data_IF_939661204205
#
_entry.id   IF_939661204205
#
_cell.length_a   1.000
_cell.length_b   1.000
_cell.length_c   1.000
_cell.angle_alpha   90.00
_cell.angle_beta   90.00
_cell.angle_gamma   90.00
#
_symmetry.space_group_name_H-M   'P 1'
#
loop_
_entity.id
_entity.type
_entity.pdbx_description
1 polymer ?
#
# COMPACT_ATOMS: atom_id res chain seq x y z
N UNK A 1 -5.90 19.13 0.44
CA UNK A 1 -4.49 18.48 -0.11
C UNK A 1 -4.11 17.41 0.78
N UNK A 2 -4.43 17.64 2.46
CA UNK A 2 -3.64 16.44 3.62
C UNK A 2 -4.54 15.87 4.37
N UNK A 3 -5.80 15.51 3.69
CA UNK A 3 -6.91 14.24 4.11
C UNK A 3 -6.13 13.16 3.88
N UNK A 4 -5.59 12.68 4.96
CA UNK A 4 -5.13 11.29 5.44
C UNK A 4 -6.12 10.68 6.01
N UNK A 5 -7.53 10.97 6.50
CA UNK A 5 -8.35 10.31 7.13
C UNK A 5 -9.76 9.57 6.33
N UNK A 6 -9.98 9.91 5.37
CA UNK A 6 -10.86 9.78 4.49
C UNK A 6 -10.89 8.46 3.22
N UNK A 7 -10.72 7.18 4.03
CA UNK A 7 -10.62 6.24 2.93
C UNK A 7 -11.87 5.24 2.16
N UNK A 8 -12.27 4.97 1.54
CA UNK A 8 -12.83 4.27 1.03
C UNK A 8 -12.48 3.07 0.94
N UNK A 9 -13.07 1.55 1.11
CA UNK A 9 -12.61 0.63 0.50
C UNK A 9 -13.63 -0.19 0.09
N UNK A 10 -13.02 -0.68 -1.29
CA UNK A 10 -14.36 -1.73 -1.77
C UNK A 10 -13.10 -3.24 -2.08
N UNK A 11 -13.90 -4.20 -1.92
CA UNK A 11 -13.76 -5.48 -1.88
C UNK A 11 -14.63 -5.91 -3.00
N UNK A 12 -13.57 -6.56 -3.98
CA UNK A 12 -13.85 -7.39 -5.08
C UNK A 12 -15.18 -8.83 -5.30
N UNK A 13 -15.06 -9.42 -5.61
CA UNK A 13 -14.58 -9.02 -7.58
C UNK A 13 -15.06 -8.04 -8.17
N UNK A 14 -14.44 -7.50 -8.78
CA UNK A 14 -14.83 -6.45 -9.59
C UNK A 14 -15.26 -6.53 -11.10
N UNK A 15 -16.16 -6.29 -11.65
CA UNK A 15 -16.69 -6.53 -12.98
C UNK A 15 -15.47 -5.71 -13.87
N UNK A 16 -15.51 -6.08 -15.29
CA UNK A 16 -14.67 -5.35 -16.10
C UNK A 16 -14.67 -4.03 -16.36
N UNK A 17 -16.05 -3.67 -16.16
CA UNK A 17 -16.23 -2.09 -16.83
C UNK A 17 -15.80 -1.48 -15.29
N UNK A 18 -16.26 -2.31 -13.94
CA UNK A 18 -15.23 -1.45 -12.45
C UNK A 18 -13.47 -0.94 -12.76
N UNK A 19 -13.19 -2.16 -13.05
CA UNK A 19 -11.38 -2.70 -13.41
C UNK A 19 -11.28 -1.05 -14.20
N UNK A 20 -11.83 -0.88 -15.42
CA UNK A 20 -11.84 -0.02 -16.49
C UNK A 20 -11.87 1.93 -15.67
N UNK A 21 -12.99 1.70 -15.04
CA UNK A 21 -13.48 2.91 -14.17
C UNK A 21 -12.07 3.17 -13.52
N UNK A 22 -11.69 2.37 -12.96
CA UNK A 22 -10.54 2.36 -11.92
C UNK A 22 -8.86 2.23 -12.34
N UNK A 23 -8.93 2.28 -13.83
CA UNK A 23 -7.41 1.88 -14.62
C UNK A 23 -7.59 3.62 -15.34
N UNK A 24 -8.65 3.93 -15.37
CA UNK A 24 -8.98 5.00 -15.96
C UNK A 24 -7.73 6.11 -16.13
N UNK A 25 -7.58 6.98 -14.29
CA UNK A 25 -6.76 7.48 -13.75
C UNK A 25 -5.29 7.05 -13.82
N UNK A 26 -5.07 5.70 -14.08
CA UNK A 26 -3.69 5.73 -14.49
C UNK A 26 -3.00 5.90 -15.70
N UNK A 27 -3.94 6.16 -16.69
CA UNK A 27 -3.60 6.73 -17.91
C UNK A 27 -3.57 8.24 -18.44
N UNK A 28 -3.98 8.78 -17.62
CA UNK A 28 -3.90 10.10 -17.93
C UNK A 28 -2.69 11.18 -17.44
N UNK A 29 -2.23 12.44 -17.53
CA UNK A 29 -1.94 13.38 -16.85
C UNK A 29 -2.71 13.81 -15.32
N UNK A 30 -1.80 14.09 -14.66
CA UNK A 30 -1.51 14.81 -13.12
C UNK A 30 -3.14 15.40 -13.21
N UNK A 31 -4.37 15.36 -12.99
CA UNK A 31 -5.65 15.99 -12.89
C UNK A 31 -6.29 15.89 -11.40
N UNK A 32 -6.04 17.40 -10.67
CA UNK A 32 -6.26 16.97 -9.15
C UNK A 32 -8.30 16.98 -9.06
N UNK A 33 -8.82 16.99 -10.19
CA UNK A 33 -9.86 16.24 -10.20
C UNK A 33 -10.62 15.23 -10.01
N UNK A 34 -9.26 14.08 -10.25
CA UNK A 34 -9.23 12.52 -9.87
C UNK A 34 -9.06 12.27 -8.92
N UNK A 35 -9.82 11.56 -8.53
CA UNK A 35 -10.27 10.57 -7.43
C UNK A 35 -8.78 10.02 -6.90
N UNK A 36 -8.07 9.87 -5.80
CA UNK A 36 -6.63 9.20 -5.34
C UNK A 36 -7.05 7.67 -5.56
N UNK A 37 -6.66 7.14 -6.05
CA UNK A 37 -7.00 5.64 -6.03
C UNK A 37 -6.16 4.59 -5.96
N UNK A 38 -5.82 3.49 -5.54
CA UNK A 38 -5.11 2.35 -5.39
C UNK A 38 -5.81 1.17 -5.32
N UNK A 39 -5.71 0.32 -6.62
CA UNK A 39 -6.01 -0.80 -6.57
C UNK A 39 -5.06 -1.55 -6.19
N UNK A 40 -4.83 -2.59 -5.61
CA UNK A 40 -4.60 -3.71 -5.09
C UNK A 40 -5.13 -4.79 -4.86
N UNK A 41 -4.08 -6.04 -5.55
CA UNK A 41 -4.29 -7.59 -6.17
C UNK A 41 -3.75 -8.39 -5.10
N UNK A 42 -3.90 -9.05 -4.48
CA UNK A 42 -3.52 -10.70 -4.01
C UNK A 42 -3.20 -11.45 -4.40
N UNK A 43 -2.29 -12.32 -3.90
CA UNK A 43 -2.14 -13.51 -4.34
C UNK A 43 -1.52 -13.78 -6.14
N UNK A 44 -1.11 -12.76 -6.54
CA UNK A 44 -0.65 -12.85 -7.80
C UNK A 44 0.32 -13.92 -8.63
N UNK A 45 1.24 -14.10 -7.35
CA UNK A 45 2.05 -14.98 -7.88
C UNK A 45 1.30 -16.50 -8.41
N UNK A 46 0.45 -16.74 -7.19
CA UNK A 46 -0.67 -17.73 -8.22
C UNK A 46 -1.23 -17.91 -8.89
N UNK A 47 -1.54 -17.19 -9.85
CA UNK A 47 -2.15 -16.62 -11.22
C UNK A 47 -0.72 -16.35 -12.63
N UNK A 48 0.39 -15.97 -11.94
CA UNK A 48 1.46 -15.31 -12.74
C UNK A 48 2.64 -16.32 -12.49
N UNK A 49 3.06 -17.42 -13.08
CA UNK A 49 4.52 -17.98 -12.58
C UNK A 49 5.49 -17.39 -12.64
N UNK A 50 5.74 -15.77 -13.47
CA UNK A 50 7.11 -15.22 -13.73
C UNK A 50 7.02 -14.51 -12.44
N UNK A 51 6.30 -13.92 -11.93
CA UNK A 51 6.73 -13.86 -10.50
C UNK A 51 6.52 -14.51 -9.44
N UNK A 52 6.19 -16.12 -9.59
CA UNK A 52 6.20 -16.78 -8.47
C UNK A 52 7.97 -17.16 -8.68
N UNK A 53 8.36 -17.77 -9.94
CA UNK A 53 9.50 -17.89 -10.28
C UNK A 53 10.95 -16.86 -9.71
N UNK A 54 10.36 -15.65 -9.96
CA UNK A 54 11.43 -14.90 -9.99
C UNK A 54 11.37 -14.52 -7.76
N UNK A 55 10.33 -14.32 -7.32
CA UNK A 55 10.14 -14.37 -5.86
C UNK A 55 11.03 -15.93 -5.05
N UNK A 56 10.81 -17.10 -6.08
CA UNK A 56 11.61 -18.18 -5.82
C UNK A 56 12.82 -17.88 -5.77
N UNK A 57 13.32 -17.28 -6.80
CA UNK A 57 15.12 -16.99 -7.22
C UNK A 57 15.10 -15.87 -5.71
N UNK A 58 14.66 -14.78 -5.71
CA UNK A 58 15.22 -13.44 -5.39
C UNK A 58 15.25 -13.53 -3.26
N UNK A 59 14.09 -14.12 -2.93
CA UNK A 59 14.03 -14.84 -1.81
C UNK A 59 14.25 -16.17 -1.42
N UNK A 60 15.05 -16.84 -2.12
CA UNK A 60 15.61 -17.57 -1.99
C UNK A 60 16.35 -18.12 -0.43
N UNK A 61 16.97 -16.91 0.29
CA UNK A 61 17.16 -16.51 1.75
C UNK A 61 16.44 -16.63 2.85
N UNK A 62 15.12 -16.47 2.52
CA UNK A 62 14.55 -16.89 3.58
C UNK A 62 13.67 -18.00 3.48
N UNK A 63 13.40 -18.78 4.63
CA UNK A 63 12.52 -20.33 4.76
C UNK A 63 11.00 -20.14 4.12
N UNK A 64 10.76 -21.21 2.68
CA UNK A 64 9.19 -20.96 1.94
C UNK A 64 8.16 -20.94 2.85
N UNK A 65 8.41 -21.25 4.06
CA UNK A 65 7.15 -21.34 5.46
C UNK A 65 6.87 -20.01 5.73
N UNK A 66 8.07 -18.70 5.67
CA UNK A 66 7.64 -17.36 5.79
C UNK A 66 7.51 -16.45 5.15
N UNK A 67 7.18 -16.83 3.86
CA UNK A 67 6.72 -16.28 2.74
C UNK A 67 5.21 -16.22 2.51
N UNK A 68 4.66 -15.60 2.65
CA UNK A 68 3.25 -15.58 1.93
C UNK A 68 2.83 -15.21 0.42
N UNK A 69 2.68 -13.90 0.10
CA UNK A 69 1.90 -14.21 -1.50
C UNK A 69 2.74 -12.67 -2.08
N UNK A 70 2.79 -12.93 -3.15
CA UNK A 70 3.07 -11.39 -4.30
C UNK A 70 1.68 -10.47 -4.18
N UNK A 71 1.85 -9.55 -3.30
CA UNK A 71 0.91 -8.34 -3.72
C UNK A 71 0.96 -7.10 -4.68
N UNK A 72 0.61 -6.62 -5.29
CA UNK A 72 0.65 -5.91 -6.50
C UNK A 72 -0.28 -4.62 -6.43
N UNK A 73 0.01 -3.29 -5.94
CA UNK A 73 -0.65 -2.76 -6.57
C UNK A 73 -0.12 -1.45 -8.05
N UNK A 74 -1.53 -1.12 -8.27
CA UNK A 74 -1.35 0.47 -8.87
C UNK A 74 -1.90 1.47 -8.14
N UNK A 75 -1.07 2.77 -8.26
CA UNK A 75 -1.65 4.03 -7.64
C UNK A 75 -1.23 5.01 -8.46
N UNK A 76 -2.50 5.85 -9.35
CA UNK A 76 -2.47 7.21 -9.38
C UNK A 76 -1.86 8.70 -8.50
N UNK A 77 -1.51 9.34 -9.15
CA UNK A 77 -0.95 10.65 -8.73
C UNK A 77 -1.11 10.52 -7.31
N UNK A 78 -0.63 10.67 -6.50
CA UNK A 78 -1.17 10.91 -4.73
C UNK A 78 -2.03 9.92 -4.03
N UNK A 79 -2.42 8.78 -5.04
CA UNK A 79 -3.00 7.31 -4.77
C UNK A 79 -1.93 6.53 -3.46
N UNK A 80 -2.41 6.22 -2.24
CA UNK A 80 -2.05 5.30 -1.36
C UNK A 80 -3.59 4.98 -0.86
N UNK A 81 -3.27 3.37 0.51
CA UNK A 81 -3.75 3.37 1.02
C UNK A 81 -4.10 3.83 2.73
N UNK A 82 -3.28 4.85 2.66
CA UNK A 82 -3.00 5.92 3.69
C UNK A 82 -1.62 5.40 5.01
N UNK A 83 -1.62 6.10 5.63
CA UNK A 83 -1.02 5.35 7.21
C UNK A 83 -1.21 4.16 7.78
N UNK A 84 -1.31 3.20 7.87
CA UNK A 84 -0.96 1.68 7.90
C UNK A 84 -0.39 1.11 9.37
N UNK A 85 -0.30 -0.08 9.84
CA UNK A 85 0.69 -0.91 10.17
C UNK A 85 0.14 -2.48 9.80
N UNK A 86 1.34 -3.28 9.52
CA UNK A 86 1.29 -4.62 9.13
C UNK A 86 1.60 -5.63 10.18
N UNK A 87 1.38 -6.79 10.52
CA UNK A 87 1.77 -7.93 11.31
C UNK A 87 3.45 -8.50 10.64
N UNK A 88 3.24 -8.26 9.13
CA UNK A 88 4.13 -9.00 8.29
C UNK A 88 5.14 -8.60 7.82
N UNK A 89 6.51 -9.14 8.12
CA UNK A 89 7.23 -8.55 6.97
C UNK A 89 7.25 -8.18 5.79
N UNK A 90 7.40 -7.21 5.32
CA UNK A 90 7.36 -7.06 3.61
C UNK A 90 8.38 -6.55 2.70
N UNK A 91 8.76 -6.83 2.07
CA UNK A 91 9.17 -6.04 0.79
C UNK A 91 9.08 -5.16 -0.08
N UNK A 92 9.18 -4.12 -0.54
CA UNK A 92 8.46 -3.26 -1.39
C UNK A 92 9.43 -3.08 -2.47
N UNK A 93 8.83 -3.62 -3.30
CA UNK A 93 9.71 -3.40 -4.37
C UNK A 93 8.71 -2.39 -5.98
N UNK A 94 9.91 -1.13 -6.16
CA UNK A 94 9.23 -0.77 -7.18
C UNK A 94 9.38 -0.92 -8.64
N UNK A 95 7.96 -1.10 -8.95
CA UNK A 95 8.09 -2.12 -10.79
C UNK A 95 8.14 -1.22 -11.74
N UNK A 96 7.70 0.69 -11.57
CA UNK A 96 7.39 0.87 -12.90
C UNK A 96 6.84 2.23 -12.00
N UNK A 97 7.38 3.49 -12.28
CA UNK A 97 7.29 5.03 -12.10
C UNK A 97 8.17 5.37 -10.55
N UNK A 98 7.38 6.52 -10.01
CA UNK A 98 8.16 6.70 -9.05
C UNK A 98 7.37 6.93 -7.53
N UNK A 99 7.22 6.33 -6.27
CA UNK A 99 6.51 6.28 -5.19
C UNK A 99 7.09 6.84 -4.05
N UNK A 100 6.91 7.60 -3.21
CA UNK A 100 7.58 8.14 -1.59
C UNK A 100 6.73 7.27 -0.97
N UNK A 101 7.28 6.62 0.06
CA UNK A 101 7.23 6.26 1.14
C UNK A 101 8.21 6.87 2.36
N UNK A 102 6.78 6.66 3.51
CA UNK A 102 6.90 7.12 4.53
C UNK A 102 7.31 5.93 5.90
N UNK A 103 8.15 5.53 6.81
CA UNK A 103 8.32 4.80 8.00
C UNK A 103 7.80 5.26 9.05
N UNK A 104 7.41 5.36 9.88
CA UNK A 104 7.44 5.65 11.24
C UNK A 104 8.38 4.59 11.99
N UNK A 105 9.76 5.23 12.79
CA UNK A 105 10.90 4.98 13.76
C UNK A 105 10.07 4.21 15.25
N UNK A 106 9.53 4.28 15.41
CA UNK A 106 8.62 4.75 16.69
C UNK A 106 7.85 2.74 16.95
N UNK A 107 7.97 2.23 17.66
CA UNK A 107 7.45 1.08 18.44
C UNK A 107 6.44 1.54 18.79
N UNK A 108 5.12 1.50 18.34
CA UNK A 108 3.98 1.75 19.12
C UNK A 108 3.50 0.39 20.64
N UNK A 109 3.50 0.83 21.50
CA UNK A 109 2.70 -0.06 22.04
C UNK A 109 0.94 -0.80 21.97
N UNK A 110 0.88 -1.80 21.45
CA UNK A 110 -0.83 -2.50 21.12
C UNK A 110 -1.95 -1.37 21.58
N UNK A 111 -1.52 -0.87 22.74
CA UNK A 111 -3.03 -0.01 23.45
C UNK A 111 -2.67 1.26 22.34
N UNK A 112 -1.68 1.45 21.99
CA UNK A 112 -1.45 2.99 21.27
C UNK A 112 -1.81 3.13 20.17
N UNK A 113 -1.40 1.90 18.98
CA UNK A 113 -2.07 1.50 18.20
C UNK A 113 -3.66 1.33 18.21
N UNK A 114 -3.97 0.43 18.99
CA UNK A 114 -5.60 0.54 18.59
C UNK A 114 -6.31 2.06 18.59
N UNK A 115 -5.84 2.43 19.60
CA UNK A 115 -6.73 3.93 20.35
C UNK A 115 -6.19 4.78 18.97
N UNK A 116 -5.49 4.71 18.22
CA UNK A 116 -5.12 5.33 16.94
C UNK A 116 -5.65 4.88 15.62
N UNK A 117 -6.44 3.65 15.51
CA UNK A 117 -6.83 3.57 14.27
C UNK A 117 -7.82 4.10 14.17
N UNK A 118 -8.22 4.38 12.74
CA UNK A 118 -9.88 4.67 11.92
C UNK A 118 -10.46 4.05 12.38
N UNK A 119 -12.13 4.38 13.10
CA UNK A 119 -12.36 3.55 13.46
C UNK A 119 -13.53 3.05 12.31
N UNK A 120 -14.63 1.93 12.22
CA UNK A 120 -15.17 0.80 11.60
C UNK A 120 -14.40 0.73 9.94
N UNK A 121 -13.17 0.51 10.17
CA UNK A 121 -12.52 -0.01 8.82
C UNK A 121 -11.47 -1.36 8.97
N UNK A 122 -12.28 -2.25 7.85
CA UNK A 122 -11.42 -3.41 7.88
C UNK A 122 -9.92 -3.53 7.83
N UNK A 123 -9.45 -2.88 7.67
CA UNK A 123 -7.65 -2.36 7.25
C UNK A 123 -7.38 -1.68 8.50
N UNK A 124 -6.11 -1.81 9.40
CA UNK A 124 -5.29 -0.93 9.90
C UNK A 124 -4.49 0.20 9.68
N UNK A 125 -5.91 1.48 9.81
CA UNK A 125 -4.81 2.58 9.00
C UNK A 125 -5.08 3.38 10.78
N UNK A 126 -3.72 4.33 10.37
CA UNK A 126 -3.38 4.75 11.63
C UNK A 126 -4.81 6.56 11.29
N UNK A 127 -4.90 7.16 12.66
CA UNK A 127 -5.36 8.52 12.57
C UNK A 127 -3.98 9.40 12.94
N UNK A 128 -3.89 10.49 13.14
CA UNK A 128 -2.83 11.51 13.49
C UNK A 128 -1.51 11.20 12.89
N UNK A 129 -1.15 10.78 11.75
CA UNK A 129 0.33 10.50 11.09
C UNK A 129 0.95 11.90 10.95
N UNK A 130 0.21 12.72 10.53
CA UNK A 130 0.64 14.46 10.64
C UNK A 130 1.31 14.61 11.81
N UNK A 131 1.23 13.90 13.23
CA UNK A 131 1.65 14.27 14.17
C UNK A 131 3.27 13.50 14.34
N UNK A 132 3.47 12.23 13.71
CA UNK A 132 4.28 11.44 13.35
C UNK A 132 5.49 12.41 12.67
N UNK A 133 5.52 13.03 11.71
CA UNK A 133 6.01 13.76 10.97
C UNK A 133 6.57 15.22 11.49
N UNK A 134 5.66 15.64 12.20
CA UNK A 134 6.35 17.10 13.28
C UNK A 134 7.32 16.59 14.31
N UNK A 135 7.09 15.19 14.78
CA UNK A 135 7.82 14.23 15.85
C UNK A 135 9.76 14.10 15.15
N UNK A 136 9.51 14.59 14.05
CA UNK A 136 10.79 14.16 13.24
C UNK A 136 10.61 12.62 13.09
N UNK A 137 10.32 11.03 13.51
CA UNK A 137 9.70 10.08 13.79
C UNK A 137 9.93 9.45 12.66
N UNK A 138 9.93 10.15 11.42
CA UNK A 138 9.25 10.12 10.16
C UNK A 138 10.72 9.57 9.53
N UNK A 139 11.19 8.62 8.32
CA UNK A 139 11.99 7.95 7.89
C UNK A 139 11.40 8.08 6.13
N UNK A 140 12.05 9.00 5.46
CA UNK A 140 11.24 9.36 3.96
C UNK A 140 11.86 8.37 2.73
N UNK A 141 11.51 7.08 1.93
CA UNK A 141 12.08 6.69 1.02
C UNK A 141 11.59 7.36 -0.13
N UNK A 142 12.49 6.96 -1.28
CA UNK A 142 11.62 7.48 -2.89
C UNK A 142 12.28 6.43 -3.50
N UNK A 143 11.08 5.33 -4.19
CA UNK A 143 11.39 4.15 -5.06
C UNK A 143 11.29 4.50 -6.48
N UNK A 144 12.37 4.61 -7.24
CA UNK A 144 12.23 4.56 -8.94
C UNK A 144 12.39 3.67 -9.62
N UNK A 145 11.74 2.85 -10.28
CA UNK A 145 12.34 2.11 -11.64
C UNK A 145 12.34 2.54 -13.03
#
# INVERSE_FOLDING_TARGET
>A
ENDVTSFGMQVGPFEEDELNTVAEPFQKEKNDSLLRTTLVVNDVDRFFPGLADWMDETFSFLPRWRRDDGQVSLANMGGGIGPHVDNYDVFLIQTSGTRTWEVGRRQWSIRHEMETLVPNMDVRILSGWHEEHVSGNVETFVLEA
#
